data_IF_990131014299
#
_entry.id   IF_990131014299
#
_cell.length_a   1.000
_cell.length_b   1.000
_cell.length_c   1.000
_cell.angle_alpha   90.00
_cell.angle_beta   90.00
_cell.angle_gamma   90.00
#
_symmetry.space_group_name_H-M   'P 1'
#
loop_
_entity.id
_entity.type
_entity.pdbx_description
1 polymer ?
#
# COMPACT_ATOMS: atom_id res chain seq x y z
N UNK A 1 -0.84 -19.94 20.40
CA UNK A 1 -0.47 -20.21 22.13
C UNK A 1 1.80 -19.75 22.40
N UNK A 2 2.07 -18.75 22.59
CA UNK A 2 3.31 -19.02 22.57
C UNK A 2 3.53 -20.15 24.11
N UNK A 3 4.55 -21.13 23.10
CA UNK A 3 4.68 -21.63 24.37
C UNK A 3 5.96 -21.20 26.04
N UNK A 4 5.91 -22.00 26.60
CA UNK A 4 6.37 -21.15 28.25
C UNK A 4 7.99 -21.26 27.74
N UNK A 5 8.70 -21.68 26.74
CA UNK A 5 9.66 -22.68 26.32
C UNK A 5 10.20 -21.12 25.46
N UNK A 6 9.01 -20.45 24.22
CA UNK A 6 9.53 -19.52 23.80
C UNK A 6 9.69 -17.99 24.35
N UNK A 7 8.96 -18.05 25.50
CA UNK A 7 9.35 -17.01 26.30
C UNK A 7 10.76 -16.85 26.84
N UNK A 8 10.76 -18.02 27.50
CA UNK A 8 12.05 -18.16 27.81
C UNK A 8 12.88 -18.12 26.59
N UNK A 9 13.37 -18.40 25.98
CA UNK A 9 13.95 -18.63 24.54
C UNK A 9 14.24 -16.78 24.44
N UNK A 10 13.27 -16.64 24.02
CA UNK A 10 13.10 -14.89 23.67
C UNK A 10 14.22 -14.06 24.91
N UNK A 11 13.81 -14.23 25.93
CA UNK A 11 14.46 -14.00 27.04
C UNK A 11 16.03 -13.92 27.36
N UNK A 12 16.50 -15.68 27.00
CA UNK A 12 17.98 -15.89 26.78
C UNK A 12 18.38 -15.02 25.63
N UNK A 13 17.66 -15.29 24.77
CA UNK A 13 18.74 -14.63 23.80
C UNK A 13 18.77 -13.14 23.48
N UNK A 14 17.79 -12.34 24.18
CA UNK A 14 17.75 -10.90 24.38
C UNK A 14 19.23 -10.37 25.49
N UNK A 15 19.28 -11.45 26.32
CA UNK A 15 20.60 -11.30 27.62
C UNK A 15 21.64 -11.63 27.01
N UNK A 16 21.54 -12.36 25.79
CA UNK A 16 23.01 -12.41 25.13
C UNK A 16 23.93 -11.50 24.49
N UNK A 17 22.70 -9.82 24.06
CA UNK A 17 23.17 -9.10 23.40
C UNK A 17 23.83 -9.63 21.78
N UNK A 18 23.13 -10.42 21.70
CA UNK A 18 23.54 -11.05 20.04
C UNK A 18 23.86 -9.98 19.10
N UNK A 19 24.46 -10.04 18.35
CA UNK A 19 25.17 -8.77 16.89
C UNK A 19 23.45 -8.85 16.11
N UNK A 20 22.77 -8.15 15.27
CA UNK A 20 21.61 -8.26 14.58
C UNK A 20 21.86 -9.36 13.27
N UNK A 21 22.98 -8.82 12.92
CA UNK A 21 23.05 -10.09 11.65
C UNK A 21 23.45 -11.36 11.95
N UNK A 22 24.14 -11.68 13.20
CA UNK A 22 24.09 -13.11 13.45
C UNK A 22 22.89 -13.57 13.87
N UNK A 23 21.90 -12.48 14.81
CA UNK A 23 20.55 -12.89 14.55
C UNK A 23 19.74 -13.45 13.25
N UNK A 24 20.55 -12.46 11.88
CA UNK A 24 19.48 -12.89 10.94
C UNK A 24 20.29 -14.40 10.29
N UNK A 25 21.24 -14.86 10.67
CA UNK A 25 22.04 -16.07 10.19
C UNK A 25 20.81 -17.05 10.87
N UNK A 26 21.04 -16.96 12.38
CA UNK A 26 20.10 -17.95 13.16
C UNK A 26 18.79 -18.13 12.23
N UNK A 27 18.12 -17.48 12.03
CA UNK A 27 16.55 -17.77 10.92
C UNK A 27 16.55 -18.54 11.01
N UNK A 28 17.61 -19.58 9.57
CA UNK A 28 18.28 -20.18 8.66
C UNK A 28 17.53 -21.34 9.46
N UNK A 29 18.12 -21.63 11.09
CA UNK A 29 17.56 -22.98 11.65
C UNK A 29 16.64 -23.58 11.68
N UNK A 30 15.48 -23.10 11.44
CA UNK A 30 14.01 -23.41 11.83
C UNK A 30 12.74 -22.37 12.20
N UNK A 31 11.76 -22.74 11.55
CA UNK A 31 10.25 -21.85 11.60
C UNK A 31 10.05 -21.44 13.21
N UNK A 32 10.36 -22.27 14.47
CA UNK A 32 10.26 -21.67 15.41
C UNK A 32 11.47 -20.48 16.09
N UNK A 33 12.57 -20.57 15.86
CA UNK A 33 13.75 -19.68 16.03
C UNK A 33 13.47 -18.72 14.83
N UNK A 34 12.98 -18.83 13.57
CA UNK A 34 12.17 -17.86 12.63
C UNK A 34 11.64 -16.94 13.43
N UNK A 35 10.45 -17.25 14.61
CA UNK A 35 9.81 -16.07 14.70
C UNK A 35 9.71 -15.74 15.69
N UNK A 36 10.66 -16.44 16.73
CA UNK A 36 11.21 -15.48 18.15
C UNK A 36 12.29 -14.59 17.74
N UNK A 37 13.16 -14.71 16.51
CA UNK A 37 14.24 -13.83 16.16
C UNK A 37 13.24 -12.69 15.58
N UNK A 38 12.29 -13.18 14.90
CA UNK A 38 11.78 -11.72 13.99
C UNK A 38 11.05 -10.71 15.18
N UNK A 39 10.56 -11.39 15.92
CA UNK A 39 9.96 -10.62 17.42
C UNK A 39 10.87 -10.00 17.55
N UNK A 40 12.37 -10.20 18.59
CA UNK A 40 13.37 -9.52 18.84
C UNK A 40 14.28 -8.87 18.03
N UNK A 41 13.93 -8.94 16.35
CA UNK A 41 14.41 -7.90 16.17
C UNK A 41 13.29 -6.80 15.81
N UNK A 42 11.94 -7.09 16.22
CA UNK A 42 11.21 -5.82 15.89
C UNK A 42 11.11 -5.67 17.18
N UNK A 43 11.63 -5.88 18.53
CA UNK A 43 11.77 -5.11 20.00
C UNK A 43 12.95 -4.09 19.70
N UNK A 44 14.35 -5.05 19.54
CA UNK A 44 15.28 -4.14 19.45
C UNK A 44 15.03 -3.33 18.07
N UNK A 45 14.49 -3.07 17.08
CA UNK A 45 13.90 -2.18 16.14
C UNK A 45 13.35 -0.91 16.84
N UNK A 46 12.42 -1.27 17.92
CA UNK A 46 11.01 -0.41 18.21
C UNK A 46 12.20 0.46 19.34
N UNK A 47 13.31 -0.15 20.05
CA UNK A 47 13.59 0.68 21.56
C UNK A 47 15.03 1.70 20.62
N UNK A 48 15.47 0.97 19.52
CA UNK A 48 16.48 1.64 18.76
C UNK A 48 15.95 3.24 17.94
N UNK A 49 14.94 3.21 17.45
CA UNK A 49 13.94 4.09 16.89
C UNK A 49 12.86 5.10 18.42
N UNK A 50 12.84 4.44 19.09
CA UNK A 50 12.39 4.51 20.33
C UNK A 50 10.41 5.40 19.41
N UNK A 51 10.08 4.01 18.82
CA UNK A 51 8.86 3.59 18.24
C UNK A 51 7.82 2.89 18.87
N UNK A 52 6.23 3.05 19.18
CA UNK A 52 6.11 2.56 20.13
C UNK A 52 5.53 1.04 19.11
N UNK A 53 5.35 0.98 17.68
CA UNK A 53 5.38 -0.64 17.45
C UNK A 53 5.09 0.15 15.75
N UNK A 54 5.21 -1.51 15.26
CA UNK A 54 5.22 -1.87 13.69
C UNK A 54 3.95 -1.95 13.31
N UNK A 55 2.90 -0.96 12.69
CA UNK A 55 1.37 -1.06 12.31
C UNK A 55 1.34 -2.36 11.06
N UNK A 56 0.54 -3.59 10.79
CA UNK A 56 0.67 -4.35 9.70
C UNK A 56 1.20 -5.18 9.57
N UNK A 57 0.75 -6.32 9.13
CA UNK A 57 1.65 -8.17 8.63
C UNK A 57 2.65 -8.06 7.64
N UNK A 58 3.13 -9.65 8.08
CA UNK A 58 4.13 -9.83 7.86
C UNK A 58 5.69 -8.79 7.99
N UNK A 59 6.56 -9.21 9.16
CA UNK A 59 7.76 -7.85 8.66
C UNK A 59 8.21 -7.56 7.57
N UNK A 60 9.00 -6.67 7.48
CA UNK A 60 9.96 -6.58 5.99
C UNK A 60 11.44 -7.47 6.21
N UNK A 61 11.66 -7.75 5.01
CA UNK A 61 12.90 -8.41 5.03
C UNK A 61 13.96 -8.53 6.68
N UNK A 62 14.44 -9.23 6.75
CA UNK A 62 15.12 -9.28 8.15
C UNK A 62 16.22 -8.22 8.59
N UNK A 63 16.87 -8.19 6.99
CA UNK A 63 18.08 -7.14 6.86
C UNK A 63 17.65 -5.75 6.93
N UNK A 64 16.53 -5.46 6.56
CA UNK A 64 15.46 -4.12 6.41
C UNK A 64 16.07 -3.52 8.18
N UNK A 65 15.90 -4.38 8.76
CA UNK A 65 15.64 -3.81 9.98
C UNK A 65 17.51 -3.45 10.67
N UNK A 66 18.64 -4.27 10.18
CA UNK A 66 20.01 -3.80 10.37
C UNK A 66 20.20 -2.50 9.47
N UNK A 67 19.53 -2.64 8.18
CA UNK A 67 19.77 -1.23 6.92
C UNK A 67 19.01 0.13 7.17
N UNK A 68 18.47 -0.26 7.84
CA UNK A 68 17.15 0.76 7.98
C UNK A 68 17.77 2.02 8.80
N UNK A 69 18.49 3.10 7.61
CA UNK A 69 18.71 4.46 8.01
C UNK A 69 17.67 5.50 8.43
N UNK A 70 17.31 6.61 8.70
CA UNK A 70 16.35 7.59 8.98
C UNK A 70 16.05 8.14 7.51
N UNK A 71 16.83 7.92 6.59
CA UNK A 71 15.99 7.97 5.05
C UNK A 71 15.17 7.01 4.66
N UNK A 72 15.00 5.58 5.33
CA UNK A 72 14.35 4.76 5.04
C UNK A 72 12.80 5.43 5.78
N UNK A 73 12.40 6.21 6.59
CA UNK A 73 11.28 6.68 7.05
C UNK A 73 11.08 8.00 6.02
N UNK A 74 9.47 7.86 6.23
CA UNK A 74 8.46 9.02 5.15
C UNK A 74 7.37 9.02 6.07
N UNK A 75 6.62 10.39 5.93
CA UNK A 75 5.56 10.91 6.19
C UNK A 75 5.08 10.86 5.41
N UNK A 76 3.17 9.80 5.53
CA UNK A 76 2.56 10.09 4.50
C UNK A 76 1.72 11.58 4.74
N UNK A 77 1.43 12.24 3.85
CA UNK A 77 0.46 13.44 3.44
C UNK A 77 -0.25 13.45 2.24
N UNK A 78 -1.72 13.38 2.90
CA UNK A 78 -2.50 13.39 1.73
C UNK A 78 -2.75 14.97 1.15
N UNK A 79 -2.71 15.02 -0.31
CA UNK A 79 -2.81 16.08 -1.25
C UNK A 79 -3.97 16.23 -0.97
N UNK A 80 -3.97 18.02 -1.08
CA UNK A 80 -5.36 18.49 -0.98
C UNK A 80 -5.55 18.91 -2.34
N UNK A 81 -6.72 19.25 -2.80
CA UNK A 81 -6.79 20.19 -4.24
C UNK A 81 -6.24 21.37 -3.98
N UNK A 82 -5.52 21.52 -4.57
CA UNK A 82 -5.29 23.14 -4.69
C UNK A 82 -3.92 23.40 -3.62
N UNK A 83 -2.95 22.37 -3.62
CA UNK A 83 -1.87 21.67 -2.41
C UNK A 83 -0.61 22.42 -4.20
N UNK A 84 0.20 23.09 -4.02
CA UNK A 84 1.47 22.79 -4.56
C UNK A 84 2.44 22.30 -3.78
N UNK A 85 3.51 21.77 -4.20
CA UNK A 85 4.53 20.83 -3.92
C UNK A 85 5.76 22.06 -3.09
N UNK A 86 5.43 22.78 -3.38
CA UNK A 86 6.57 24.57 -2.29
C UNK A 86 5.65 24.48 -0.95
N UNK A 87 4.11 24.32 -1.22
CA UNK A 87 3.77 24.40 -0.22
C UNK A 87 3.45 23.54 0.77
N UNK A 88 3.61 22.25 -0.20
CA UNK A 88 3.87 20.78 1.31
C UNK A 88 5.09 20.81 1.79
N UNK A 89 6.47 21.23 0.69
CA UNK A 89 7.81 21.18 1.02
C UNK A 89 7.83 22.20 2.26
N UNK A 90 7.59 23.77 2.34
CA UNK A 90 7.32 24.50 2.99
C UNK A 90 6.68 23.83 4.79
N UNK A 91 5.37 23.23 4.96
CA UNK A 91 4.48 22.53 5.98
C UNK A 91 5.66 21.71 6.60
N UNK A 92 6.79 20.70 5.62
CA UNK A 92 7.10 19.89 6.24
C UNK A 92 8.25 20.03 6.60
N UNK A 93 9.13 21.39 6.28
CA UNK A 93 10.24 21.67 5.91
C UNK A 93 11.78 20.89 5.11
N UNK A 94 11.05 20.33 4.16
CA UNK A 94 11.71 19.76 3.02
C UNK A 94 11.97 20.58 1.98
N UNK A 95 12.76 20.18 1.48
CA UNK A 95 13.29 20.43 -0.34
C UNK A 95 12.64 19.98 -1.21
N UNK A 96 11.78 20.72 -2.63
CA UNK A 96 10.83 20.51 -3.04
C UNK A 96 11.55 19.71 -4.41
N UNK A 97 12.86 19.86 -4.57
CA UNK A 97 14.03 18.72 -5.03
C UNK A 97 13.87 17.13 -4.86
N UNK A 98 13.80 17.14 -3.39
CA UNK A 98 14.00 15.85 -2.79
C UNK A 98 12.42 15.42 -2.88
N UNK A 99 11.17 16.08 -2.49
CA UNK A 99 10.12 15.44 -2.87
C UNK A 99 9.70 14.93 -4.19
N UNK A 100 10.29 15.58 -5.46
CA UNK A 100 10.04 15.27 -6.55
C UNK A 100 10.80 14.25 -6.76
N UNK A 101 12.01 14.14 -6.28
CA UNK A 101 13.05 12.58 -6.34
C UNK A 101 12.22 11.08 -5.68
N UNK A 102 11.51 11.57 -4.30
CA UNK A 102 11.32 10.23 -3.45
C UNK A 102 9.55 10.06 -4.19
N UNK A 103 9.17 11.13 -4.47
CA UNK A 103 8.09 10.57 -5.29
C UNK A 103 7.54 10.23 -6.88
N UNK A 104 8.92 10.88 -7.61
CA UNK A 104 8.84 10.64 -9.16
C UNK A 104 7.98 11.35 -9.50
N UNK A 105 8.02 12.77 -9.45
CA UNK A 105 6.98 13.71 -9.55
C UNK A 105 7.79 14.45 -10.41
N UNK A 106 7.40 14.69 -11.77
CA UNK A 106 7.79 15.36 -13.12
C UNK A 106 7.64 16.16 -13.16
N UNK A 107 6.60 16.34 -13.07
CA UNK A 107 5.72 17.79 -13.47
C UNK A 107 4.72 18.21 -12.29
N UNK A 108 4.48 19.64 -12.11
CA UNK A 108 3.79 19.51 -10.93
C UNK A 108 1.70 19.44 -10.96
N UNK A 109 1.62 19.45 -12.75
CA UNK A 109 0.28 18.26 -12.86
C UNK A 109 -0.20 17.06 -12.29
N UNK A 110 1.41 16.19 -11.97
CA UNK A 110 1.39 14.84 -11.66
C UNK A 110 0.93 14.53 -9.93
N UNK A 111 1.21 15.71 -8.96
CA UNK A 111 0.84 15.91 -8.17
C UNK A 111 -0.78 16.00 -7.92
N UNK A 112 -1.69 16.88 -8.76
CA UNK A 112 -2.97 16.86 -8.46
C UNK A 112 -3.81 15.12 -8.63
N UNK A 113 -3.09 14.39 -9.31
CA UNK A 113 -3.65 13.16 -9.93
C UNK A 113 -3.72 12.22 -8.75
N UNK A 114 -2.49 12.34 -7.30
CA UNK A 114 -2.37 11.78 -6.27
C UNK A 114 -3.43 11.85 -5.23
N UNK A 115 -3.58 10.44 -4.34
CA UNK A 115 -4.02 10.83 -3.01
C UNK A 115 -3.16 11.37 -2.13
N UNK A 116 -2.06 10.62 -2.13
CA UNK A 116 -0.85 10.81 -0.89
C UNK A 116 0.75 11.14 -1.85
N UNK A 117 1.17 11.59 -0.60
CA UNK A 117 2.67 12.07 -1.39
C UNK A 117 3.97 11.11 -0.25
N UNK A 118 5.06 10.48 -0.33
CA UNK A 118 5.62 10.71 0.76
C UNK A 118 6.92 11.58 1.01
N UNK A 119 7.13 12.27 2.42
CA UNK A 119 8.11 13.08 3.11
C UNK A 119 8.47 12.42 3.62
N UNK A 120 10.10 12.43 2.84
CA UNK A 120 11.23 11.74 3.52
C UNK A 120 11.79 12.52 5.48
N UNK A 121 11.96 11.98 6.24
CA UNK A 121 11.93 12.20 7.68
C UNK A 121 13.33 12.66 8.03
N UNK A 122 13.08 14.06 7.95
CA UNK A 122 14.26 14.44 8.33
C UNK A 122 15.35 14.56 10.00
N UNK A 123 14.41 14.44 10.90
CA UNK A 123 14.57 14.39 12.30
C UNK A 123 14.08 13.10 13.17
N UNK A 124 14.89 12.49 13.98
CA UNK A 124 14.31 11.70 14.54
C UNK A 124 13.55 11.59 15.82
N UNK A 125 13.74 12.80 16.23
CA UNK A 125 12.52 13.55 17.02
C UNK A 125 10.91 13.22 16.30
N UNK A 126 10.78 13.42 15.48
CA UNK A 126 9.67 13.35 14.71
C UNK A 126 9.04 11.35 14.92
N UNK A 127 10.09 10.67 15.48
CA UNK A 127 9.53 8.70 14.94
C UNK A 127 9.16 8.42 16.51
N UNK A 128 9.36 9.91 17.31
CA UNK A 128 9.35 9.30 18.55
C UNK A 128 7.92 9.06 19.34
N UNK A 129 7.45 7.56 19.53
CA UNK A 129 6.06 7.25 20.31
C UNK A 129 5.05 7.31 18.82
N UNK A 130 5.70 7.08 18.24
CA UNK A 130 4.93 7.18 16.08
C UNK A 130 4.78 5.93 16.57
N UNK A 131 3.43 5.37 15.75
CA UNK A 131 3.47 4.26 14.95
C UNK A 131 3.64 3.99 13.38
N UNK A 132 4.59 3.17 13.35
CA UNK A 132 5.34 3.11 11.85
C UNK A 132 4.60 1.50 10.87
N UNK A 133 4.19 1.97 9.83
CA UNK A 133 3.64 0.74 8.89
C UNK A 133 5.04 0.53 7.73
N UNK A 134 5.15 -0.87 7.54
CA UNK A 134 5.99 -1.29 6.26
C UNK A 134 5.40 -1.00 5.46
N UNK A 135 6.02 -0.37 4.00
CA UNK A 135 5.19 -0.22 3.19
C UNK A 135 6.32 -0.41 1.81
N UNK A 136 5.91 -1.04 0.82
CA UNK A 136 6.89 -1.14 -0.40
C UNK A 136 6.31 0.03 -1.61
N UNK A 137 7.37 0.38 -2.13
CA UNK A 137 6.43 2.30 -3.29
C UNK A 137 6.63 1.73 -4.15
N UNK A 138 5.07 1.62 -4.55
CA UNK A 138 4.65 1.05 -5.96
C UNK A 138 5.24 1.91 -7.22
N UNK A 139 5.48 3.14 -6.76
CA UNK A 139 5.53 4.11 -7.99
C UNK A 139 7.31 4.49 -8.40
N UNK A 140 8.21 4.06 -7.29
CA UNK A 140 9.93 4.08 -7.58
C UNK A 140 10.40 2.78 -7.01
N UNK A 141 9.89 1.89 -7.88
CA UNK A 141 11.31 0.91 -7.60
C UNK A 141 11.20 0.24 -6.62
N UNK A 142 9.77 -0.57 -6.07
CA UNK A 142 9.60 -0.95 -4.68
C UNK A 142 10.45 -0.86 -3.85
N UNK A 143 10.80 0.31 -3.47
CA UNK A 143 11.83 0.55 -2.44
C UNK A 143 11.33 0.62 -1.04
N UNK A 144 11.57 -0.66 -0.32
CA UNK A 144 11.39 -0.36 1.08
C UNK A 144 11.54 0.77 1.96
N UNK A 145 9.75 1.08 2.18
CA UNK A 145 9.71 2.72 3.44
C UNK A 145 9.01 2.25 4.68
N UNK A 146 8.99 2.86 5.33
CA UNK A 146 8.41 2.76 6.51
C UNK A 146 7.99 4.03 7.17
N UNK A 147 6.75 3.90 7.17
CA UNK A 147 5.80 5.19 6.74
C UNK A 147 5.45 5.37 7.92
N UNK A 148 5.32 6.24 8.56
CA UNK A 148 4.65 6.88 10.09
C UNK A 148 4.15 7.56 9.70
N UNK A 149 2.54 6.76 10.61
CA UNK A 149 1.90 7.37 11.48
C UNK A 149 1.70 7.94 12.42
N UNK A 150 1.50 9.16 12.39
CA UNK A 150 1.19 10.14 13.94
C UNK A 150 0.22 9.40 14.92
N UNK A 151 0.73 9.53 16.13
CA UNK A 151 -0.08 8.77 16.95
C UNK A 151 -1.44 9.22 17.77
N UNK A 152 -2.04 10.09 16.87
CA UNK A 152 -3.82 10.73 16.79
C UNK A 152 -4.48 10.31 15.59
N UNK A 153 -3.73 9.26 14.19
CA UNK A 153 -4.22 8.99 12.89
C UNK A 153 -4.67 7.54 13.13
N UNK A 154 -5.94 7.41 14.03
CA UNK A 154 -5.34 5.65 13.90
C UNK A 154 -5.95 5.23 12.28
N UNK A 155 -5.04 4.24 11.89
CA UNK A 155 -5.39 3.57 10.44
C UNK A 155 -6.34 3.40 10.13
N UNK A 156 -7.42 3.75 8.91
CA UNK A 156 -8.25 3.26 8.51
C UNK A 156 -8.42 1.53 7.95
N UNK A 157 -8.21 0.98 8.74
CA UNK A 157 -8.64 -0.59 8.91
C UNK A 157 -7.71 -1.50 9.68
N UNK A 158 -8.43 -1.30 11.12
CA UNK A 158 -8.22 -2.63 12.10
C UNK A 158 -9.30 -2.40 13.03
N UNK A 159 -10.58 -3.14 12.96
CA UNK A 159 -11.49 -2.66 13.40
C UNK A 159 -11.25 -4.11 14.89
N UNK A 160 -10.96 -3.21 16.17
CA UNK A 160 -10.80 -3.41 17.40
C UNK A 160 -11.85 -3.54 17.65
N UNK A 161 -12.56 -4.53 18.30
CA UNK A 161 -13.69 -4.90 18.76
C UNK A 161 -13.62 -3.82 20.34
N UNK A 162 -14.53 -3.54 20.45
CA UNK A 162 -14.68 -2.41 22.15
C UNK A 162 -16.30 -3.61 22.46
N UNK A 163 -16.11 -3.92 23.54
CA UNK A 163 -17.23 -4.59 23.57
C UNK A 163 -18.04 -3.35 24.46
N UNK A 164 -19.10 -3.11 24.42
CA UNK A 164 -19.78 -2.67 25.06
C UNK A 164 -21.43 -2.85 25.12
N UNK A 165 -22.16 -3.66 26.72
CA UNK A 165 -23.50 -4.06 26.45
C UNK A 165 -24.50 -2.96 26.68
N UNK A 166 -26.00 -3.50 26.05
CA UNK A 166 -27.09 -3.17 26.22
C UNK A 166 -27.46 -1.89 26.08
N UNK A 167 -29.02 -2.40 25.41
CA UNK A 167 -30.15 -1.72 25.03
C UNK A 167 -31.02 -0.55 24.24
N UNK A 168 -31.44 -0.88 22.95
CA UNK A 168 -33.07 -0.66 22.95
C UNK A 168 -33.57 0.69 23.03
N UNK A 169 -33.95 1.84 22.23
CA UNK A 169 -35.18 1.61 21.60
C UNK A 169 -35.06 2.69 20.64
N UNK A 170 -36.26 2.72 19.76
CA UNK A 170 -37.27 3.69 18.85
C UNK A 170 -36.44 4.57 18.11
N UNK A 171 -37.19 4.54 16.50
CA UNK A 171 -36.88 4.94 15.34
C UNK A 171 -37.52 6.48 15.43
N UNK A 172 -36.58 7.28 15.07
CA UNK A 172 -37.07 7.73 13.49
C UNK A 172 -36.54 8.34 12.55
N UNK A 173 -36.44 8.48 10.85
CA UNK A 173 -36.44 9.31 10.18
C UNK A 173 -35.42 9.60 9.72
N UNK A 174 -34.81 9.82 8.03
CA UNK A 174 -34.45 10.37 7.13
C UNK A 174 -32.84 9.92 6.78
N UNK A 175 -32.85 9.15 6.13
CA UNK A 175 -32.05 8.80 4.54
C UNK A 175 -30.69 9.63 4.63
N UNK A 176 -29.52 9.35 4.17
CA UNK A 176 -28.77 8.99 2.85
C UNK A 176 -27.41 8.19 2.95
N UNK A 177 -27.50 7.96 2.07
CA UNK A 177 -26.07 6.53 1.63
C UNK A 177 -26.18 5.29 2.17
N UNK A 178 -26.83 4.42 1.53
CA UNK A 178 -26.64 3.02 2.08
C UNK A 178 -25.82 2.84 0.79
N UNK A 179 -24.58 2.22 1.25
CA UNK A 179 -23.50 1.48 0.62
C UNK A 179 -23.74 0.09 0.99
N UNK A 180 -24.51 -1.23 0.27
CA UNK A 180 -24.54 -2.51 0.72
C UNK A 180 -23.11 -3.50 -0.42
N UNK A 181 -21.95 -2.64 0.71
CA UNK A 181 -20.86 -4.07 0.19
C UNK A 181 -21.06 -5.03 1.31
N UNK A 182 -22.03 -5.97 1.09
CA UNK A 182 -21.71 -7.72 1.61
C UNK A 182 -22.99 -8.17 1.08
N UNK A 183 -22.67 -9.32 0.31
CA UNK A 183 -22.76 -10.63 -0.07
C UNK A 183 -22.42 -11.13 -1.00
N UNK A 184 -21.24 -10.99 -2.22
CA UNK A 184 -21.32 -11.75 -3.50
C UNK A 184 -19.44 -11.68 -3.59
N UNK A 185 -19.28 -12.19 -3.29
CA UNK A 185 -17.85 -12.84 -2.93
C UNK A 185 -17.39 -13.99 -3.68
N UNK A 186 -17.81 -14.94 -3.41
CA UNK A 186 -17.64 -16.11 -3.99
C UNK A 186 -18.68 -16.36 -5.66
N UNK A 187 -19.53 -15.19 -5.73
CA UNK A 187 -19.95 -15.28 -7.37
C UNK A 187 -18.92 -14.64 -8.41
N UNK A 188 -18.07 -13.38 -8.13
CA UNK A 188 -17.54 -13.29 -8.79
C UNK A 188 -16.17 -13.83 -9.43
N UNK A 189 -16.15 -14.92 -8.81
CA UNK A 189 -14.69 -15.65 -9.36
C UNK A 189 -15.22 -16.85 -10.55
N UNK A 190 -16.68 -17.05 -10.50
CA UNK A 190 -17.28 -17.78 -11.45
C UNK A 190 -17.24 -16.90 -12.55
N UNK A 191 -18.24 -15.80 -12.35
CA UNK A 191 -18.17 -14.52 -13.22
C UNK A 191 -17.02 -14.26 -13.74
N UNK A 192 -15.57 -14.14 -13.52
CA UNK A 192 -14.44 -13.82 -14.05
C UNK A 192 -13.89 -15.42 -15.19
N UNK A 193 -14.26 -16.22 -14.75
CA UNK A 193 -14.02 -17.69 -15.58
C UNK A 193 -14.80 -17.79 -16.50
N UNK A 194 -16.03 -17.36 -16.44
CA UNK A 194 -16.89 -16.93 -17.39
C UNK A 194 -16.90 -15.84 -18.88
N UNK A 195 -16.34 -15.02 -18.29
CA UNK A 195 -15.54 -13.60 -18.91
C UNK A 195 -14.13 -14.15 -19.61
N UNK A 196 -13.48 -15.10 -18.95
CA UNK A 196 -12.26 -15.07 -19.69
C UNK A 196 -12.41 -15.94 -20.85
N UNK A 197 -13.50 -17.32 -20.66
CA UNK A 197 -14.28 -18.03 -21.91
C UNK A 197 -14.55 -17.40 -22.96
N UNK A 198 -15.79 -16.25 -22.79
CA UNK A 198 -16.43 -15.77 -23.63
C UNK A 198 -15.68 -14.87 -24.39
N UNK A 199 -14.75 -14.29 -23.93
CA UNK A 199 -13.70 -13.19 -24.56
C UNK A 199 -12.36 -13.05 -24.79
N UNK A 200 -12.09 -14.68 -24.56
CA UNK A 200 -10.48 -15.44 -24.76
C UNK A 200 -9.68 -13.97 -23.82
N UNK A 201 -9.90 -13.99 -22.88
CA UNK A 201 -9.07 -12.67 -22.02
C UNK A 201 -8.18 -13.12 -21.05
N UNK A 202 -7.15 -13.06 -20.68
CA UNK A 202 -7.10 -13.15 -18.99
C UNK A 202 -7.44 -12.92 -18.08
N UNK A 203 -7.14 -13.46 -16.93
CA UNK A 203 -7.85 -13.41 -15.43
C UNK A 203 -7.74 -12.45 -14.89
N UNK A 204 -6.89 -10.86 -14.91
CA UNK A 204 -6.78 -9.75 -14.31
C UNK A 204 -7.63 -8.72 -15.29
N UNK A 205 -7.40 -8.65 -16.41
CA UNK A 205 -8.32 -8.18 -17.35
C UNK A 205 -9.75 -8.01 -17.18
N UNK A 206 -9.75 -9.58 -17.15
CA UNK A 206 -11.43 -10.09 -16.92
C UNK A 206 -12.26 -9.42 -15.63
N UNK A 207 -11.67 -9.60 -14.33
CA UNK A 207 -11.50 -9.04 -13.07
C UNK A 207 -11.31 -7.46 -13.22
N UNK A 208 -10.80 -6.42 -13.97
CA UNK A 208 -11.12 -5.07 -14.23
C UNK A 208 -12.30 -4.78 -14.74
N UNK A 209 -12.90 -5.28 -15.61
CA UNK A 209 -14.08 -5.28 -16.42
C UNK A 209 -15.25 -5.57 -15.33
N UNK A 210 -14.97 -6.56 -15.13
CA UNK A 210 -16.39 -7.24 -13.87
C UNK A 210 -16.56 -5.90 -12.94
N UNK A 211 -15.28 -5.75 -11.79
CA UNK A 211 -15.04 -4.48 -11.32
C UNK A 211 -15.29 -3.11 -11.24
N UNK A 212 -15.38 -2.74 -12.72
CA UNK A 212 -15.88 -1.51 -14.07
C UNK A 212 -17.87 -1.18 -13.68
N UNK A 213 -18.07 -2.72 -13.83
CA UNK A 213 -19.30 -2.71 -14.06
C UNK A 213 -20.05 -3.59 -12.73
N UNK A 214 -19.63 -2.94 -11.94
CA UNK A 214 -20.03 -3.61 -10.03
C UNK A 214 -20.62 -5.16 -10.39
N UNK A 215 -19.87 -5.48 -10.81
CA UNK A 215 -20.58 -7.52 -10.99
C UNK A 215 -21.91 -7.31 -12.01
N UNK A 216 -21.84 -6.82 -13.01
CA UNK A 216 -22.77 -7.18 -14.47
C UNK A 216 -22.08 -7.58 -15.19
N UNK A 217 -22.54 -9.16 -15.80
CA UNK A 217 -21.45 -9.51 -16.85
C UNK A 217 -21.43 -8.77 -18.52
N UNK A 218 -22.95 -8.40 -18.60
CA UNK A 218 -23.43 -8.10 -20.01
C UNK A 218 -22.59 -6.58 -20.02
N UNK A 219 -22.75 -5.88 -18.91
CA UNK A 219 -22.10 -4.73 -19.06
C UNK A 219 -20.50 -4.43 -19.45
N UNK A 220 -19.75 -5.46 -18.36
CA UNK A 220 -18.44 -5.70 -18.95
C UNK A 220 -18.28 -6.29 -20.20
N UNK A 221 -19.06 -6.98 -21.25
CA UNK A 221 -18.76 -7.40 -22.16
C UNK A 221 -19.22 -6.20 -23.28
N UNK A 222 -19.85 -5.83 -23.11
CA UNK A 222 -20.16 -4.23 -23.28
C UNK A 222 -19.29 -3.60 -23.99
N UNK A 223 -18.88 -2.86 -22.36
CA UNK A 223 -17.34 -2.60 -22.36
C UNK A 223 -16.23 -2.63 -23.33
N UNK A 224 -15.71 -3.87 -23.05
CA UNK A 224 -14.67 -4.19 -23.92
C UNK A 224 -14.89 -4.49 -24.97
N UNK A 225 -16.02 -4.71 -25.74
CA UNK A 225 -16.10 -4.73 -27.30
C UNK A 225 -16.18 -3.65 -27.89
N UNK A 226 -16.56 -2.00 -27.10
CA UNK A 226 -16.36 -1.11 -27.55
C UNK A 226 -15.02 -0.58 -27.40
N UNK A 227 -14.42 -1.29 -26.58
CA UNK A 227 -12.80 -0.99 -26.16
C UNK A 227 -12.19 -1.45 -27.32
N UNK A 228 -12.52 -2.84 -28.09
CA UNK A 228 -12.01 -2.91 -29.28
C UNK A 228 -11.96 -2.52 -30.50
N UNK A 229 -13.51 -1.81 -30.55
CA UNK A 229 -13.88 -1.07 -31.76
C UNK A 229 -13.03 -0.27 -32.12
N UNK A 230 -12.73 0.77 -30.60
CA UNK A 230 -12.03 2.01 -30.61
C UNK A 230 -10.74 1.76 -30.68
N UNK A 231 -9.94 0.49 -30.20
CA UNK A 231 -8.52 0.14 -31.24
C UNK A 231 -8.90 -0.30 -32.32
N UNK A 232 -9.54 -0.86 -33.03
CA UNK A 232 -9.49 -1.02 -34.11
C UNK A 232 -9.45 0.08 -35.32
N UNK A 233 -10.37 0.99 -34.71
CA UNK A 233 -10.59 2.68 -35.48
C UNK A 233 -9.41 3.45 -35.54
N UNK A 234 -8.83 3.23 -34.53
CA UNK A 234 -7.28 4.08 -34.12
C UNK A 234 -6.46 3.24 -35.21
N UNK A 235 -6.16 2.12 -35.07
CA UNK A 235 -5.42 1.28 -35.88
C UNK A 235 -5.69 1.73 -37.43
N UNK A 236 -6.93 2.08 -37.86
CA UNK A 236 -6.94 2.18 -39.32
C UNK A 236 -6.41 4.04 -39.36
N UNK A 237 -6.83 4.44 -38.67
CA UNK A 237 -6.07 6.14 -38.21
C UNK A 237 -4.85 6.18 -38.45
N UNK A 238 -4.43 5.40 -37.48
CA UNK A 238 -2.39 5.55 -37.87
C UNK A 238 -2.09 4.82 -39.00
N UNK A 239 -2.56 3.80 -39.95
CA UNK A 239 -2.13 3.59 -41.06
C UNK A 239 -2.55 4.15 -42.05
N UNK A 240 -3.86 5.38 -42.00
CA UNK A 240 -4.08 6.07 -42.96
C UNK A 240 -3.44 7.31 -42.73
N UNK A 241 -3.04 7.69 -42.01
CA UNK A 241 -1.92 9.04 -41.84
C UNK A 241 -0.55 8.54 -41.74
N UNK A 242 -0.06 7.20 -41.50
CA UNK A 242 1.37 6.69 -41.86
C UNK A 242 1.18 6.43 -43.82
N UNK A 243 0.35 6.54 -44.67
CA UNK A 243 0.28 6.06 -46.19
C UNK A 243 0.31 7.86 -46.38
N UNK A 244 -0.32 8.73 -45.95
CA UNK A 244 -0.35 10.25 -46.81
C UNK A 244 1.43 10.62 -46.35
N UNK A 245 1.78 10.12 -45.40
CA UNK A 245 3.28 10.45 -45.13
C UNK A 245 4.31 10.41 -45.94
N UNK A 246 3.82 9.18 -46.58
CA UNK A 246 4.87 8.34 -48.05
C UNK A 246 4.35 8.91 -49.23
N UNK A 247 3.09 9.79 -49.62
CA UNK A 247 2.91 10.43 -50.74
C UNK A 247 2.86 11.70 -50.56
N UNK A 248 3.50 12.38 -49.70
CA UNK A 248 4.07 13.63 -49.29
C UNK A 248 5.41 13.56 -49.79
N UNK A 249 6.43 12.67 -49.95
CA UNK A 249 7.84 12.60 -49.84
C UNK A 249 8.14 12.37 -51.59
N UNK A 250 7.29 11.80 -52.48
CA UNK A 250 8.02 11.89 -53.96
C UNK A 250 7.50 13.25 -54.69
#
# INVERSE_FOLDING_TARGET
MESLDDFVLKKIIDSVEIETNLLIELRCFGTRLKTIIDAILRDRFCLRWNICGIAGGSPPSPTAFSTCRLCNFYLGHPVVSGESLSSIALKHQTDVSTLRRVNNIISDHTLVSRTEIFVPVQNESTLQGCNVSFQYHSAAHNRPMFVVHPAGVSAPGDGTAISDSASSDSASAAAIASTPASKYHKSNALLQQMLQKTLAIDAATAGYYLSAADGDPRAAITAYQEDQRWDAKMRRLRRSLGSKKHEKCK
#
